data_IF_838851678900
#
_entry.id   IF_838851678900
#
_cell.length_a   1.000
_cell.length_b   1.000
_cell.length_c   1.000
_cell.angle_alpha   90.00
_cell.angle_beta   90.00
_cell.angle_gamma   90.00
#
_symmetry.space_group_name_H-M   'P 1'
#
loop_
_entity.id
_entity.type
_entity.pdbx_description
1 polymer ?
#
# COMPACT_ATOMS: atom_id res chain seq x y z
N UNK A 1 -6.30 -0.84 25.08
CA UNK A 1 -6.78 -1.14 23.83
C UNK A 1 -6.57 -2.26 23.64
N UNK A 2 -7.77 -2.79 22.70
CA UNK A 2 -7.73 -4.70 22.56
C UNK A 2 -6.54 -5.32 22.20
N UNK A 3 -5.88 -6.28 22.67
CA UNK A 3 -4.95 -6.98 21.94
C UNK A 3 -5.09 -7.05 20.64
N UNK A 4 -6.06 -7.36 20.12
CA UNK A 4 -6.03 -7.90 18.56
C UNK A 4 -6.11 -6.38 18.31
N UNK A 5 -6.21 -5.21 18.30
CA UNK A 5 -5.77 -4.16 17.86
C UNK A 5 -4.96 -3.61 17.53
N UNK A 6 -3.64 -4.17 19.17
CA UNK A 6 -2.56 -3.86 18.92
C UNK A 6 -1.49 -4.90 18.31
N UNK A 7 -2.02 -5.92 17.90
CA UNK A 7 -1.64 -7.26 16.85
C UNK A 7 -1.87 -6.12 15.24
N UNK A 8 -2.77 -5.74 15.29
CA UNK A 8 -2.92 -5.49 13.96
C UNK A 8 -2.12 -4.06 13.36
N UNK A 9 -1.78 -3.42 14.49
CA UNK A 9 -0.74 -1.96 14.51
C UNK A 9 0.49 -2.15 14.14
N UNK A 10 0.67 -3.21 15.38
CA UNK A 10 1.95 -3.33 14.96
C UNK A 10 2.38 -4.15 13.34
N UNK A 11 1.70 -4.78 12.82
CA UNK A 11 1.17 -5.69 11.73
C UNK A 11 1.41 -4.36 10.49
N UNK A 12 0.94 -3.21 10.71
CA UNK A 12 0.69 -2.18 9.90
C UNK A 12 1.64 -1.16 9.92
N UNK A 13 2.21 -1.26 10.85
CA UNK A 13 3.51 -0.30 10.67
C UNK A 13 4.71 -1.06 10.54
N UNK A 14 4.69 -2.48 10.55
CA UNK A 14 5.68 -3.25 10.50
C UNK A 14 5.33 -3.40 8.39
N UNK A 15 4.81 -3.68 8.05
CA UNK A 15 4.14 -3.76 6.34
C UNK A 15 4.56 -2.07 6.33
N UNK A 16 3.95 -1.03 6.41
CA UNK A 16 4.67 -0.02 5.94
C UNK A 16 6.14 0.35 6.18
N UNK A 17 6.89 0.11 7.13
CA UNK A 17 8.76 -0.29 6.24
C UNK A 17 8.47 -0.74 5.70
N UNK A 18 8.10 -1.64 5.29
CA UNK A 18 8.58 -2.88 4.59
C UNK A 18 8.50 -2.46 3.29
N UNK A 19 7.36 -2.06 3.11
CA UNK A 19 6.63 -1.30 1.66
C UNK A 19 6.99 -0.10 1.46
N UNK A 20 8.09 0.83 2.42
CA UNK A 20 8.67 1.92 2.12
C UNK A 20 10.45 1.78 1.38
N UNK A 21 10.80 0.92 2.21
CA UNK A 21 11.86 -0.36 1.89
C UNK A 21 11.86 -0.91 0.29
N UNK A 22 10.51 -1.55 -0.10
CA UNK A 22 10.27 -1.42 -1.54
C UNK A 22 10.33 -0.70 -2.78
N UNK A 23 9.62 0.27 -1.95
CA UNK A 23 9.12 1.23 -2.87
C UNK A 23 10.62 2.61 -3.30
N UNK A 24 11.37 2.39 -2.04
CA UNK A 24 12.50 3.48 -2.14
C UNK A 24 13.73 3.21 -2.65
N UNK A 25 13.98 1.45 -2.49
CA UNK A 25 15.40 1.00 -3.38
C UNK A 25 15.52 0.95 -5.01
N UNK A 26 16.41 1.33 -5.28
CA UNK A 26 16.99 1.35 -6.53
C UNK A 26 16.79 -0.26 -7.03
N UNK A 27 15.39 -0.66 -7.81
CA UNK A 27 15.42 -1.38 -8.27
C UNK A 27 14.07 -2.29 -8.24
N UNK A 28 14.12 -3.85 -8.06
CA UNK A 28 13.00 -4.61 -7.30
C UNK A 28 13.75 -5.68 -6.52
N UNK A 29 14.02 -5.13 -5.30
CA UNK A 29 14.15 -6.29 -4.06
C UNK A 29 13.61 -7.72 -4.19
N UNK A 30 12.79 -7.35 -4.39
CA UNK A 30 11.90 -8.70 -4.56
C UNK A 30 11.87 -9.81 -5.81
N UNK A 31 12.28 -8.75 -6.93
CA UNK A 31 12.84 -9.51 -8.56
C UNK A 31 14.31 -10.15 -7.90
N UNK A 32 14.93 -9.56 -7.12
CA UNK A 32 16.38 -9.99 -7.47
C UNK A 32 16.33 -11.19 -6.17
N UNK A 33 15.84 -11.30 -5.25
CA UNK A 33 15.26 -12.29 -4.29
C UNK A 33 14.39 -13.89 -5.23
N UNK A 34 14.30 -13.24 -6.26
CA UNK A 34 12.93 -14.25 -6.83
C UNK A 34 14.09 -15.39 -7.94
N UNK A 35 14.33 -14.16 -9.00
CA UNK A 35 15.18 -14.50 -10.08
C UNK A 35 16.45 -13.61 -9.92
N UNK A 36 17.52 -13.10 -9.00
CA UNK A 36 18.65 -12.63 -8.97
C UNK A 36 18.67 -11.43 -10.03
N UNK A 37 17.98 -10.71 -9.80
CA UNK A 37 17.58 -9.95 -10.74
C UNK A 37 16.90 -8.59 -10.30
N UNK A 38 17.70 -7.15 -10.10
CA UNK A 38 17.13 -6.12 -9.24
C UNK A 38 16.21 -5.08 -10.58
N UNK A 39 16.80 -6.28 -11.93
CA UNK A 39 15.91 -4.88 -13.25
C UNK A 39 14.26 -5.66 -13.08
N UNK A 40 13.91 -7.11 -12.78
CA UNK A 40 12.80 -7.75 -13.15
C UNK A 40 11.77 -7.23 -12.20
N UNK A 41 10.82 -6.82 -12.43
CA UNK A 41 9.27 -6.90 -11.50
C UNK A 41 8.68 -7.92 -11.35
N UNK A 42 8.41 -8.72 -10.29
CA UNK A 42 7.54 -10.24 -9.98
C UNK A 42 6.29 -9.77 -10.85
N UNK A 43 6.05 -10.86 -11.76
CA UNK A 43 4.20 -10.74 -12.06
C UNK A 43 3.97 -11.81 -10.94
N UNK A 44 3.18 -11.57 -10.31
CA UNK A 44 2.60 -12.61 -9.41
C UNK A 44 1.11 -13.05 -9.53
N UNK A 45 0.40 -12.33 -10.25
CA UNK A 45 -1.02 -12.39 -11.10
C UNK A 45 -0.60 -12.11 -12.39
N UNK A 46 -0.47 -12.95 -13.61
CA UNK A 46 -0.73 -12.91 -14.96
C UNK A 46 -1.80 -12.25 -15.09
N UNK A 47 -2.05 -11.53 -15.98
CA UNK A 47 -3.19 -10.16 -16.50
C UNK A 47 -2.70 -8.96 -16.95
N UNK A 48 -3.73 -8.57 -17.72
CA UNK A 48 -3.69 -7.57 -18.91
C UNK A 48 -2.49 -5.76 -18.33
N UNK A 49 -2.72 -5.79 -17.14
CA UNK A 49 -2.40 -4.54 -16.64
C UNK A 49 -0.65 -4.53 -16.24
N UNK A 50 -0.48 -6.05 -16.40
CA UNK A 50 1.14 -6.05 -15.88
C UNK A 50 1.52 -6.25 -14.76
N UNK A 51 2.39 -5.60 -13.83
CA UNK A 51 2.96 -5.68 -12.75
C UNK A 51 1.63 -4.53 -11.84
N UNK A 52 1.15 -3.12 -12.03
CA UNK A 52 0.44 -2.63 -11.76
C UNK A 52 -0.51 -3.39 -10.81
N UNK A 53 -1.01 -4.44 -11.09
CA UNK A 53 -1.84 -4.95 -10.13
C UNK A 53 -1.20 -5.10 -8.98
N UNK A 54 0.20 -5.57 -8.74
CA UNK A 54 0.99 -5.67 -7.30
C UNK A 54 0.96 -4.11 -6.71
N UNK A 55 0.92 -3.30 -7.13
CA UNK A 55 0.74 -1.78 -6.75
C UNK A 55 -0.50 -1.73 -5.98
N UNK A 56 -1.50 -2.11 -7.01
CA UNK A 56 -3.15 -2.14 -6.30
C UNK A 56 -3.55 -3.10 -5.19
N UNK A 57 -2.98 -4.19 -4.98
CA UNK A 57 -2.99 -4.62 -3.76
C UNK A 57 -1.77 -4.73 -2.74
N UNK A 58 -1.06 -4.08 -2.85
CA UNK A 58 0.12 -3.35 -1.89
C UNK A 58 -0.75 -2.61 -0.87
N UNK A 59 -1.36 -1.47 -1.72
CA UNK A 59 -2.26 -0.32 -1.27
C UNK A 59 -3.60 -0.70 -0.27
N UNK A 60 -4.18 -1.57 -0.87
CA UNK A 60 -5.78 -1.94 -0.92
C UNK A 60 -5.13 -2.96 0.83
N UNK A 61 -3.86 -3.67 0.72
CA UNK A 61 -3.51 -4.43 1.77
C UNK A 61 -3.15 -3.26 3.05
N UNK A 62 -2.53 -2.55 2.81
CA UNK A 62 -1.12 -1.53 3.45
C UNK A 62 -2.82 -0.21 3.86
N UNK A 63 -3.88 0.12 3.22
CA UNK A 63 -4.45 0.95 3.19
C UNK A 63 -6.05 -0.03 4.60
N UNK A 64 -6.01 -1.37 4.13
CA UNK A 64 -7.23 -1.91 4.87
C UNK A 64 -6.64 -1.82 6.57
N UNK A 65 -4.94 -2.50 6.94
CA UNK A 65 -5.04 -2.92 7.90
C UNK A 65 -4.63 -1.35 8.82
N UNK A 66 -4.22 -0.59 7.74
CA UNK A 66 -3.76 1.03 8.84
C UNK A 66 -5.23 1.63 8.67
N UNK A 67 -6.29 1.71 8.56
CA UNK A 67 -7.58 1.64 8.86
C UNK A 67 -8.23 1.17 9.98
N UNK A 68 -8.00 -0.56 10.18
CA UNK A 68 -8.78 -0.80 10.77
C UNK A 68 -7.87 -0.64 12.52
N UNK A 69 -6.35 -0.52 12.12
CA UNK A 69 -5.54 -0.59 13.39
C UNK A 69 -5.89 1.12 14.31
N UNK A 70 -6.46 1.66 13.71
CA UNK A 70 -6.57 3.56 13.89
C UNK A 70 -7.96 3.59 14.08
N UNK A 71 -9.05 2.58 13.77
CA UNK A 71 -10.75 2.57 13.69
C UNK A 71 -11.33 3.92 14.82
N UNK A 72 -10.71 3.83 15.78
CA UNK A 72 -11.42 3.96 17.10
C UNK A 72 -10.53 5.19 17.80
N UNK A 73 -9.60 5.59 16.77
CA UNK A 73 -8.73 6.52 17.22
C UNK A 73 -9.06 8.24 17.10
N UNK A 74 -8.78 8.88 17.78
CA UNK A 74 -8.44 9.85 17.20
C UNK A 74 -8.28 10.73 16.44
N UNK A 75 -7.25 9.98 16.05
CA UNK A 75 -6.65 10.49 14.11
C UNK A 75 -6.58 9.60 13.02
N UNK A 76 -8.16 9.03 13.34
CA UNK A 76 -8.12 8.05 12.14
C UNK A 76 -8.14 8.81 10.46
N UNK A 77 -9.03 9.88 10.97
CA UNK A 77 -8.85 10.56 9.83
C UNK A 77 -7.59 11.42 9.18
N UNK A 78 -6.51 11.91 9.80
CA UNK A 78 -4.94 12.02 10.01
C UNK A 78 -4.55 11.19 8.76
N UNK A 79 -4.61 9.72 9.85
CA UNK A 79 -4.07 8.17 8.97
C UNK A 79 -4.76 8.02 7.77
N UNK A 80 -5.92 8.15 7.38
CA UNK A 80 -6.64 8.19 5.86
C UNK A 80 -5.79 9.47 5.21
N UNK A 81 -6.08 10.60 5.49
CA UNK A 81 -5.21 11.36 4.72
C UNK A 81 -3.83 11.22 4.41
N UNK A 82 -2.95 10.81 5.50
CA UNK A 82 -1.82 9.80 5.30
C UNK A 82 -1.60 9.17 4.25
N UNK A 83 -2.58 7.78 4.25
CA UNK A 83 -1.93 6.77 2.99
C UNK A 83 -2.62 7.23 2.02
N UNK A 84 -3.74 7.68 1.69
CA UNK A 84 -3.70 8.90 0.45
C UNK A 84 -2.70 9.34 -0.26
N UNK A 85 -2.19 10.42 0.87
CA UNK A 85 -0.50 11.12 0.54
C UNK A 85 0.33 9.92 -0.12
N UNK A 86 0.65 9.04 0.93
CA UNK A 86 1.46 7.92 0.89
C UNK A 86 1.04 7.11 -0.76
N UNK A 87 0.05 6.46 -1.19
CA UNK A 87 0.08 6.37 -2.37
C UNK A 87 0.60 6.94 -3.39
N UNK A 88 0.15 8.10 -3.38
CA UNK A 88 0.60 9.35 -4.12
C UNK A 88 1.96 9.38 -4.42
N UNK A 89 2.81 9.99 -3.07
CA UNK A 89 4.52 10.19 -2.98
C UNK A 89 5.10 9.12 -3.16
N UNK A 90 5.12 8.17 -2.87
CA UNK A 90 5.70 7.07 -3.12
C UNK A 90 5.47 6.48 -4.36
N UNK A 91 5.04 6.66 -5.39
CA UNK A 91 5.20 6.50 -6.96
C UNK A 91 5.96 7.76 -7.50
N UNK A 92 5.68 8.93 -7.32
CA UNK A 92 5.87 9.98 -7.13
C UNK A 92 7.52 10.20 -7.29
N UNK A 93 8.01 9.34 -5.99
CA UNK A 93 9.34 9.12 -5.41
C UNK A 93 10.10 8.57 -6.96
N UNK A 94 9.73 8.06 -7.87
CA UNK A 94 10.01 6.79 -8.64
C UNK A 94 10.98 7.73 -9.44
N UNK A 95 10.27 9.02 -10.00
CA UNK A 95 11.05 10.02 -10.22
C UNK A 95 12.45 10.70 -10.56
N UNK A 96 13.06 9.95 -9.15
CA UNK A 96 14.24 10.12 -8.32
C UNK A 96 14.90 9.38 -7.80
N UNK A 97 14.50 7.92 -7.74
CA UNK A 97 15.49 7.02 -7.38
C UNK A 97 15.82 6.07 -8.37
N UNK A 98 17.35 5.94 -8.96
CA UNK A 98 18.05 5.47 -9.54
C UNK A 98 17.54 4.33 -9.84
N UNK A 99 17.20 3.18 -11.27
CA UNK A 99 16.67 1.95 -11.35
C UNK A 99 15.29 2.21 -11.47
N UNK A 100 14.40 3.23 -10.63
CA UNK A 100 13.30 3.12 -10.89
C UNK A 100 12.43 4.15 -12.20
N UNK A 101 11.40 4.17 -12.71
CA UNK A 101 10.57 4.56 -13.07
C UNK A 101 9.31 5.07 -12.61
N UNK A 102 8.91 5.97 -13.13
CA UNK A 102 7.21 6.79 -12.77
C UNK A 102 6.77 6.19 -13.91
N UNK A 103 5.59 5.60 -13.36
CA UNK A 103 4.37 5.10 -14.39
C UNK A 103 2.93 5.36 -14.06
N UNK A 104 2.11 6.24 -14.58
CA UNK A 104 0.62 7.36 -14.33
C UNK A 104 -0.18 5.38 -14.24
N UNK A 105 0.20 4.49 -14.78
CA UNK A 105 -0.80 3.03 -14.39
C UNK A 105 -0.34 2.78 -12.96
N UNK A 106 0.81 2.67 -12.56
CA UNK A 106 0.98 2.80 -10.98
C UNK A 106 0.82 3.13 -9.65
N UNK A 107 0.64 4.85 -10.29
CA UNK A 107 -0.01 5.31 -9.48
C UNK A 107 -1.42 5.76 -9.32
N UNK A 108 -1.84 5.16 -10.61
CA UNK A 108 -3.62 4.68 -10.43
C UNK A 108 -3.93 3.66 -9.97
N UNK A 109 -3.29 2.64 -9.94
CA UNK A 109 -3.17 1.01 -9.12
C UNK A 109 -3.08 1.26 -7.52
N UNK A 110 -2.38 2.26 -7.31
CA UNK A 110 -2.47 2.69 -5.53
C UNK A 110 -3.19 3.24 -5.36
N UNK A 111 -3.49 4.71 -6.27
CA UNK A 111 -5.01 5.32 -5.61
C UNK A 111 -5.81 4.07 -5.52
N UNK A 112 -6.24 3.49 -6.43
CA UNK A 112 -7.32 2.42 -6.79
C UNK A 112 -7.28 1.92 -5.59
N UNK A 113 -6.55 0.65 -5.01
CA UNK A 113 -6.74 -0.12 -4.17
C UNK A 113 -6.68 0.83 -2.94
N UNK A 114 -5.94 2.07 -2.57
CA UNK A 114 -6.47 2.90 -1.15
C UNK A 114 -7.74 2.89 -1.51
N UNK A 115 -8.29 3.90 -2.35
CA UNK A 115 -9.82 3.66 -2.56
C UNK A 115 -10.87 2.69 -1.86
N UNK A 116 -10.09 1.13 -2.95
CA UNK A 116 -11.37 0.46 -2.64
C UNK A 116 -11.12 0.23 -1.11
N UNK A 117 -10.24 -0.09 -0.72
CA UNK A 117 -9.97 0.02 0.96
C UNK A 117 -10.87 1.04 2.09
N UNK A 118 -10.32 2.44 1.38
CA UNK A 118 -11.24 3.05 2.40
C UNK A 118 -12.85 3.04 2.07
N UNK A 119 -13.65 2.40 1.00
CA UNK A 119 -14.63 2.33 0.99
C UNK A 119 -15.32 1.28 1.69
N UNK A 120 -14.93 0.41 1.39
CA UNK A 120 -15.38 -0.95 2.66
C UNK A 120 -14.83 -0.42 4.29
N UNK A 121 -13.96 0.37 4.33
CA UNK A 121 -14.03 0.48 5.90
C UNK A 121 -15.05 1.37 6.53
N UNK A 122 -15.81 2.34 5.39
CA UNK A 122 -16.81 3.19 5.76
C UNK A 122 -17.86 2.46 5.37
N UNK A 123 -18.17 1.40 4.51
CA UNK A 123 -19.74 0.50 4.56
C UNK A 123 -19.44 -0.06 5.97
N UNK A 124 -18.27 -0.74 6.41
CA UNK A 124 -18.57 -1.86 7.25
C UNK A 124 -19.12 -0.52 8.64
N UNK A 125 -18.03 0.82 9.06
CA UNK A 125 -18.59 1.89 9.79
C UNK A 125 -20.57 1.87 9.70
N UNK A 126 -20.88 2.17 8.42
CA UNK A 126 -22.59 2.33 8.14
C UNK A 126 -22.99 1.28 8.49
N UNK A 127 -22.74 0.16 8.60
CA UNK A 127 -23.45 -1.12 8.68
C UNK A 127 -23.57 -1.38 10.23
N UNK A 128 -22.27 -1.05 11.10
CA UNK A 128 -21.80 -1.07 12.62
C UNK A 128 -22.95 -0.06 13.29
N UNK A 129 -23.22 0.85 12.41
CA UNK A 129 -23.69 1.73 13.51
C UNK A 129 -24.80 2.30 13.18
N UNK A 130 -25.66 1.46 12.02
CA UNK A 130 -26.96 1.54 11.67
C UNK A 130 -27.74 0.48 12.48
#
# INVERSE_FOLDING_TARGET
MDYKIRIVRYLYYFSFIGLLILYLFPGSLIGYFLYGDLGRQPDFIPNPLGTSINHALAFFYLTLIGLISHMRDKIFNQNLIFLVAASVFLELSHLFIPNRSFQSLDLLANLLGTLFAIVIIFLYKKLKNG
#
